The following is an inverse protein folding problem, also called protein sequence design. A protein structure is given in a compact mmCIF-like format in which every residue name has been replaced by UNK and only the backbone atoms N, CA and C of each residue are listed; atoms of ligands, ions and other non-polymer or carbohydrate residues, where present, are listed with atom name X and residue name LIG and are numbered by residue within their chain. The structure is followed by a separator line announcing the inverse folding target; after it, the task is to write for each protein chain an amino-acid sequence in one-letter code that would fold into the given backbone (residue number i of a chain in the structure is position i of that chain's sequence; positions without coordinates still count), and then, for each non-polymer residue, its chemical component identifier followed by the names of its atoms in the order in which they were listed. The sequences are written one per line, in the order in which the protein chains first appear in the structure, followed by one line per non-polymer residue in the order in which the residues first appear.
data_IF_040470155724
#
_entry.id   IF_040470155724
#
_cell.length_a   1.000
_cell.length_b   1.000
_cell.length_c   1.000
_cell.angle_alpha   90.00
_cell.angle_beta   90.00
_cell.angle_gamma   90.00
#
_symmetry.space_group_name_H-M   'P 1'
#
loop_
_entity.id
_entity.type
_entity.pdbx_description
1 polymer ?
#
# COMPACT_ATOMS: atom_id res chain seq x y z
N UNK A 1 -34.82 -6.73 -16.94
CA UNK A 1 -34.22 -7.63 -16.43
C UNK A 1 -32.64 -7.11 -16.81
N UNK A 2 -31.99 -6.72 -15.46
CA UNK A 2 -30.77 -5.67 -15.39
C UNK A 2 -29.72 -6.64 -15.57
N UNK A 3 -29.46 -6.02 -17.12
CA UNK A 3 -27.62 -6.66 -17.81
C UNK A 3 -26.74 -6.14 -16.26
N UNK A 4 -26.51 -7.23 -16.19
CA UNK A 4 -24.74 -7.11 -15.58
C UNK A 4 -24.08 -6.70 -16.24
N UNK A 5 -23.61 -5.37 -16.11
CA UNK A 5 -22.25 -4.80 -17.05
C UNK A 5 -21.32 -5.26 -16.25
N UNK A 6 -20.48 -5.77 -17.09
CA UNK A 6 -18.62 -6.07 -17.41
C UNK A 6 -18.46 -5.88 -15.62
N UNK A 7 -17.99 -6.93 -14.99
CA UNK A 7 -17.00 -6.84 -13.55
C UNK A 7 -15.76 -7.68 -14.76
N UNK A 8 -14.76 -6.56 -15.35
CA UNK A 8 -13.62 -6.80 -15.98
C UNK A 8 -12.56 -7.34 -15.19
N UNK A 9 -12.77 -8.85 -14.43
CA UNK A 9 -11.47 -9.28 -13.83
C UNK A 9 -10.35 -8.55 -13.69
N UNK A 10 -10.57 -7.94 -12.12
CA UNK A 10 -9.68 -7.45 -11.49
C UNK A 10 -8.51 -8.27 -11.56
N UNK A 11 -7.48 -8.01 -12.70
CA UNK A 11 -6.22 -8.81 -12.49
C UNK A 11 -5.47 -8.34 -11.55
N UNK A 12 -5.63 -9.43 -10.76
CA UNK A 12 -5.08 -9.24 -9.30
C UNK A 12 -3.16 -10.38 -9.74
N UNK A 13 -2.39 -9.34 -9.19
CA UNK A 13 -1.03 -9.97 -9.11
C UNK A 13 -0.89 -10.40 -8.00
N UNK A 14 -0.40 -11.76 -7.96
CA UNK A 14 0.12 -12.48 -7.12
C UNK A 14 1.66 -12.63 -6.74
N UNK A 15 2.26 -12.30 -5.65
CA UNK A 15 3.20 -12.05 -5.31
C UNK A 15 3.64 -13.31 -4.64
N UNK A 16 5.70 -13.40 -5.57
CA UNK A 16 6.19 -14.58 -4.81
C UNK A 16 7.27 -13.97 -3.85
N UNK A 17 7.20 -14.56 -2.78
CA UNK A 17 8.48 -14.42 -2.04
C UNK A 17 8.06 -15.34 -0.17
N UNK A 18 8.75 -14.99 0.45
CA UNK A 18 8.73 -15.98 1.46
C UNK A 18 8.11 -15.07 3.20
N UNK A 19 7.88 -13.97 2.09
CA UNK A 19 7.11 -13.41 3.65
C UNK A 19 6.05 -11.92 2.60
N UNK A 20 4.85 -12.06 2.82
CA UNK A 20 4.56 -10.89 1.96
C UNK A 20 3.15 -10.29 2.89
N UNK A 21 3.17 -9.33 2.67
CA UNK A 21 2.00 -8.49 3.35
C UNK A 21 0.51 -8.46 2.44
N UNK A 22 -0.17 -8.74 2.73
CA UNK A 22 -1.47 -8.64 2.36
C UNK A 22 -2.84 -7.56 3.13
N UNK A 23 -3.91 -7.54 2.12
CA UNK A 23 -4.95 -6.19 2.89
C UNK A 23 -5.13 -7.22 3.99
N UNK A 24 -5.70 -6.94 5.24
CA UNK A 24 -5.96 -7.46 6.08
C UNK A 24 -7.61 -7.80 6.14
N UNK A 25 -8.56 -7.33 5.52
CA UNK A 25 -9.87 -7.23 5.27
C UNK A 25 -10.36 -8.71 4.18
N UNK A 26 -8.91 -8.93 2.89
CA UNK A 26 -9.48 -9.65 2.10
C UNK A 26 -8.57 -10.37 1.99
N UNK A 27 -7.28 -10.54 2.55
CA UNK A 27 -5.82 -11.01 1.81
C UNK A 27 -5.33 -11.12 0.73
N UNK A 28 -5.62 -9.97 -0.18
CA UNK A 28 -5.05 -10.08 -1.57
C UNK A 28 -3.52 -9.42 -1.28
N UNK A 29 -2.82 -10.17 -2.20
CA UNK A 29 -1.52 -9.74 -1.54
C UNK A 29 -1.06 -7.84 -2.24
N UNK A 30 -0.04 -7.14 -1.20
CA UNK A 30 -0.09 -5.52 -1.31
C UNK A 30 1.07 -5.49 -1.85
N UNK A 31 2.42 -6.39 -0.70
CA UNK A 31 3.90 -6.06 -1.06
C UNK A 31 4.36 -6.96 -0.57
N UNK A 32 5.86 -7.46 -0.99
CA UNK A 32 6.26 -8.16 -0.49
C UNK A 32 7.34 -7.84 0.95
N UNK A 33 8.16 -8.41 1.73
CA UNK A 33 8.92 -7.91 2.60
C UNK A 33 10.42 -7.19 2.44
N UNK A 34 10.80 -7.70 1.27
CA UNK A 34 11.67 -6.73 0.34
C UNK A 34 11.63 -5.73 -0.08
N UNK A 35 10.18 -5.30 -0.22
CA UNK A 35 9.77 -3.81 -0.38
C UNK A 35 9.77 -2.67 0.65
N UNK A 36 10.34 -3.64 1.52
CA UNK A 36 9.88 -2.32 2.66
C UNK A 36 11.18 -1.33 2.73
N UNK A 37 11.26 -0.55 2.59
CA UNK A 37 11.95 0.54 2.84
C UNK A 37 12.02 1.16 4.30
N UNK A 38 11.25 1.16 4.96
CA UNK A 38 11.36 1.77 6.30
C UNK A 38 9.91 1.46 7.50
N UNK A 39 10.42 0.60 8.61
CA UNK A 39 9.12 0.40 9.40
C UNK A 39 9.15 1.49 10.49
N UNK A 40 9.91 2.68 10.42
CA UNK A 40 9.67 3.66 11.68
C UNK A 40 8.51 4.79 11.22
N UNK A 41 7.42 4.65 10.35
CA UNK A 41 7.06 5.91 9.84
C UNK A 41 5.17 5.41 10.90
N UNK A 42 4.27 6.39 10.54
CA UNK A 42 3.47 6.79 11.30
C UNK A 42 2.49 7.03 10.76
N UNK A 43 0.96 6.83 10.62
CA UNK A 43 0.27 6.83 9.83
C UNK A 43 -1.13 6.99 10.60
N UNK A 44 -2.14 7.29 10.10
CA UNK A 44 -3.87 8.17 11.55
C UNK A 44 -3.78 6.70 12.08
N UNK A 45 -3.60 5.89 11.94
CA UNK A 45 -4.16 4.44 12.86
C UNK A 45 -3.13 3.70 13.61
N UNK A 46 -1.29 5.03 13.59
CA UNK A 46 -0.40 3.91 14.66
C UNK A 46 0.74 3.59 13.89
N UNK A 47 1.36 2.72 13.78
CA UNK A 47 2.52 2.16 13.39
C UNK A 47 1.90 1.78 11.62
N UNK A 48 3.50 2.75 10.47
CA UNK A 48 2.96 2.45 9.19
C UNK A 48 4.41 2.06 8.91
N UNK A 49 4.28 1.49 7.43
CA UNK A 49 5.51 1.01 6.73
C UNK A 49 5.76 2.25 5.57
N UNK A 50 6.75 2.16 4.98
CA UNK A 50 7.29 2.86 3.90
C UNK A 50 7.82 1.92 2.87
N UNK A 51 6.89 1.62 1.91
CA UNK A 51 7.18 0.56 0.89
C UNK A 51 7.76 1.05 -0.33
N UNK A 52 8.62 0.44 -0.97
CA UNK A 52 9.16 0.76 -2.58
C UNK A 52 8.10 0.57 -3.33
N UNK A 53 7.51 -0.90 -3.45
CA UNK A 53 6.24 -1.13 -4.10
C UNK A 53 4.82 -1.59 -3.71
N UNK A 54 3.66 -1.33 -3.87
CA UNK A 54 2.49 -2.15 -3.55
C UNK A 54 1.68 -2.24 -4.80
N UNK A 55 1.08 -3.34 -4.64
CA UNK A 55 0.36 -4.30 -5.58
C UNK A 55 -1.44 -3.97 -5.52
N UNK A 56 -2.02 -4.25 -6.58
CA UNK A 56 -3.58 -4.62 -6.09
C UNK A 56 -4.18 -3.47 -5.33
N UNK A 57 -3.59 -2.28 -5.72
CA UNK A 57 -4.36 -1.21 -5.39
C UNK A 57 -5.23 -0.31 -6.00
N UNK A 58 -6.45 0.55 -5.62
CA UNK A 58 -6.55 2.13 -6.66
C UNK A 58 -6.17 2.99 -5.93
N UNK A 59 -5.95 4.03 -6.72
CA UNK A 59 -5.63 5.36 -5.97
C UNK A 59 -6.90 6.41 -5.89
N UNK A 60 -6.71 7.04 -5.06
CA UNK A 60 -7.53 8.01 -4.93
C UNK A 60 -7.28 9.10 -5.34
N UNK A 61 -7.92 10.49 -5.01
CA UNK A 61 -7.66 12.12 -5.89
C UNK A 61 -6.37 12.03 -5.02
N UNK A 62 -5.42 13.48 -6.25
CA UNK A 62 -4.13 13.87 -5.80
C UNK A 62 -4.52 14.94 -4.55
N UNK A 63 -4.19 15.03 -3.73
CA UNK A 63 -4.28 16.24 -2.18
C UNK A 63 -3.06 16.78 -2.01
N UNK A 64 -3.10 18.18 -1.42
CA UNK A 64 -1.95 18.43 -1.05
C UNK A 64 -1.95 18.32 0.24
N UNK A 65 -1.53 17.81 1.31
CA UNK A 65 -1.61 17.42 2.87
C UNK A 65 -0.21 17.59 3.48
N UNK A 66 0.01 18.96 4.66
CA UNK A 66 0.59 19.06 5.82
C UNK A 66 0.71 17.66 6.55
N UNK A 67 1.94 17.13 6.73
CA UNK A 67 2.16 16.01 7.42
C UNK A 67 3.10 16.54 8.47
N UNK A 68 3.88 15.44 9.40
CA UNK A 68 4.90 15.62 10.01
C UNK A 68 6.15 16.38 9.70
N UNK A 69 6.45 16.08 8.39
CA UNK A 69 8.08 16.57 7.72
C UNK A 69 7.38 17.58 6.88
N UNK A 70 6.56 18.04 6.72
CA UNK A 70 6.26 19.27 6.13
C UNK A 70 4.85 18.69 4.78
N UNK A 71 5.08 20.03 3.88
CA UNK A 71 3.65 19.69 3.12
C UNK A 71 4.34 18.85 1.66
N UNK A 72 3.20 17.98 1.71
CA UNK A 72 3.77 16.79 0.52
C UNK A 72 2.15 16.83 -0.40
N UNK A 73 2.35 16.70 -1.67
CA UNK A 73 1.23 15.66 -2.53
C UNK A 73 1.22 14.34 -2.29
N UNK A 74 -0.22 14.16 -2.08
CA UNK A 74 -0.29 12.60 -1.68
C UNK A 74 -1.29 12.41 -2.29
N UNK A 75 -1.84 11.03 -2.10
CA UNK A 75 -3.45 10.11 -3.14
C UNK A 75 -3.35 8.83 -1.97
N UNK A 76 -4.40 9.05 -1.26
CA UNK A 76 -5.41 7.52 -0.54
C UNK A 76 -4.97 6.19 -1.46
N UNK A 77 -4.52 5.24 -0.78
CA UNK A 77 -4.11 3.68 -1.78
C UNK A 77 -5.57 2.90 -1.12
N UNK A 78 -6.45 2.09 -1.56
CA UNK A 78 -7.14 1.44 -1.77
C UNK A 78 -7.21 0.22 -2.05
N UNK A 79 -7.12 -1.03 -1.47
CA UNK A 79 -7.60 -2.59 -2.07
C UNK A 79 -8.38 -2.35 -3.15
N UNK A 80 -7.71 -3.23 -4.27
CA UNK A 80 -8.46 -3.26 -5.12
C UNK A 80 -9.31 -4.30 -5.11
N UNK A 81 -9.86 -5.23 -4.33
CA UNK A 81 -10.56 -6.21 -4.09
C UNK A 81 -11.77 -5.69 -3.49
N UNK A 82 -10.91 -5.28 -1.61
CA UNK A 82 -12.34 -4.74 -1.11
C UNK A 82 -12.62 -3.59 -0.85
N UNK A 83 -11.96 -2.47 -1.38
CA UNK A 83 -11.70 -1.18 -1.25
C UNK A 83 -11.61 -0.30 -0.27
N UNK A 84 -10.64 -0.86 1.15
CA UNK A 84 -10.22 -0.80 2.25
C UNK A 84 -9.68 0.11 1.92
N UNK A 85 -8.98 1.27 2.44
CA UNK A 85 -7.82 2.81 2.23
C UNK A 85 -7.00 1.55 3.49
N UNK A 86 -5.48 1.37 2.62
CA UNK A 86 -4.94 0.84 3.37
C UNK A 86 -3.66 1.66 3.62
N UNK A 87 -3.56 3.04 3.02
CA UNK A 87 -2.59 4.29 3.47
C UNK A 87 -2.32 5.31 2.11
N UNK A 88 -1.17 5.74 1.88
CA UNK A 88 -1.25 6.57 0.74
C UNK A 88 0.23 6.71 -0.29
N UNK A 89 0.32 7.01 -1.13
CA UNK A 89 1.39 7.31 -2.17
C UNK A 89 1.95 8.49 -1.56
N UNK A 90 3.17 9.03 -1.68
CA UNK A 90 3.89 9.74 -1.68
C UNK A 90 3.91 10.52 -3.14
N UNK A 91 3.05 11.51 -3.94
CA UNK A 91 3.15 12.13 -5.30
C UNK A 91 4.51 12.51 -5.30
N UNK A 92 4.45 13.57 -4.78
CA UNK A 92 5.50 15.07 -4.69
C UNK A 92 5.82 15.48 -3.05
N UNK A 93 7.16 15.75 -2.79
CA UNK A 93 7.99 16.51 -1.61
C UNK A 93 7.64 18.05 -1.72
N UNK A 94 7.65 18.92 -1.12
CA UNK A 94 8.26 19.78 -1.12
C UNK A 94 9.70 20.28 -0.51
N UNK A 95 9.42 19.59 0.40
CA UNK A 95 11.63 19.92 1.03
C UNK A 95 12.43 18.99 -0.01
N UNK A 96 13.22 19.17 0.01
CA UNK A 96 14.52 18.42 -0.89
C UNK A 96 14.63 17.15 0.24
N UNK A 97 14.94 17.80 1.59
CA UNK A 97 15.04 16.31 2.85
C UNK A 97 14.09 15.29 2.22
N UNK A 98 12.44 15.57 1.83
CA UNK A 98 11.54 14.59 1.90
C UNK A 98 11.52 14.08 0.51
N UNK A 99 12.50 14.35 -0.68
CA UNK A 99 12.46 13.50 -1.66
C UNK A 99 12.55 12.57 -1.85
N UNK A 100 13.67 11.98 -0.98
CA UNK A 100 13.36 10.36 -0.94
C UNK A 100 11.85 9.45 -0.89
N UNK A 101 11.11 10.21 -0.48
CA UNK A 101 9.54 9.47 -0.29
C UNK A 101 8.84 9.92 -1.33
N UNK A 102 9.39 10.06 -2.39
CA UNK A 102 8.27 10.21 -3.48
C UNK A 102 8.49 9.48 -4.59
N UNK A 103 7.14 8.80 -4.99
CA UNK A 103 7.01 7.47 -5.29
C UNK A 103 6.76 6.38 -4.34
N UNK A 104 7.25 6.30 -3.25
CA UNK A 104 7.05 5.58 -2.29
C UNK A 104 5.53 5.55 -1.68
N UNK A 105 5.00 4.60 -0.67
CA UNK A 105 3.81 3.89 -0.59
C UNK A 105 4.07 3.63 1.17
N UNK A 106 2.93 4.75 1.61
CA UNK A 106 2.82 4.46 3.08
C UNK A 106 1.76 3.57 3.19
N UNK A 107 2.08 2.31 3.91
CA UNK A 107 0.65 1.28 4.50
C UNK A 107 0.84 0.92 5.84
N UNK A 108 -0.17 1.08 6.15
CA UNK A 108 -0.67 1.35 7.61
C UNK A 108 -0.92 0.28 8.54
N UNK A 109 -0.26 -0.28 9.41
CA UNK A 109 -0.06 -2.24 9.45
C UNK A 109 -1.44 -2.76 10.30
N UNK A 110 -1.94 -1.38 10.75
CA UNK A 110 -3.61 -2.25 11.33
C UNK A 110 -4.45 -2.75 9.88
N UNK A 111 -4.03 -2.48 9.15
CA UNK A 111 -4.72 -2.29 7.89
C UNK A 111 -4.08 -3.58 6.92
N UNK A 112 -2.99 -3.87 7.18
CA UNK A 112 -2.47 -5.23 6.52
C UNK A 112 -1.81 -6.61 7.29
N UNK A 113 -2.26 -7.56 6.67
CA UNK A 113 -1.83 -8.95 7.64
C UNK A 113 -0.63 -9.26 7.14
N UNK A 114 0.90 -10.08 7.66
CA UNK A 114 1.78 -11.03 6.71
C UNK A 114 1.77 -12.44 7.35
N UNK A 115 2.09 -13.05 6.02
CA UNK A 115 1.95 -14.36 5.42
C UNK A 115 3.03 -14.82 5.40
N UNK A 116 3.96 -15.53 6.10
CA UNK A 116 4.68 -16.10 5.70
C UNK A 116 5.00 -17.32 5.35
N UNK A 117 5.65 -17.89 4.12
CA UNK A 117 5.83 -19.20 3.27
C UNK A 117 7.25 -19.96 3.41
N UNK A 118 6.92 -20.04 4.53
CA UNK A 118 8.42 -21.58 4.92
C UNK A 118 8.09 -22.46 3.98
N UNK A 119 8.55 -22.66 2.42
CA UNK A 119 9.07 -23.61 2.04
C UNK A 119 9.75 -24.60 2.83
N UNK A 120 9.06 -25.27 3.52
CA UNK A 120 10.24 -26.51 3.95
C UNK A 120 10.62 -27.33 2.98
N UNK A 121 12.05 -27.25 2.54
CA UNK A 121 13.26 -27.57 1.49
C UNK A 121 13.72 -28.99 2.91
N UNK A 122 13.15 -30.29 2.05
CA UNK A 122 13.15 -31.33 2.31
C UNK A 122 14.84 -31.78 1.93
#
# INVERSE_FOLDING_TARGET
MAEHLDDPQAHQIYLNGDQIYTCASCHTHLARNEDVVSKGFQGRHGRAYLFKNVHNITLGPKEDRILMTGLHSVADIGCSICQSVVGWIYIYAFEESQKYKEGKYIVEKAKISKENFWIQKE
#
